data_IF_957675457932
#
_entry.id   IF_957675457932
#
_cell.length_a   1.000
_cell.length_b   1.000
_cell.length_c   1.000
_cell.angle_alpha   90.00
_cell.angle_beta   90.00
_cell.angle_gamma   90.00
#
_symmetry.space_group_name_H-M   'P 1'
#
loop_
_entity.id
_entity.type
_entity.pdbx_description
1 polymer ?
#
# COMPACT_ATOMS: atom_id res chain seq x y z
N UNK A 1 -6.11 -0.53 -10.28
CA UNK A 1 -4.77 -0.92 -10.30
C UNK A 1 -4.74 0.56 -10.66
N UNK A 2 -3.61 0.70 -9.48
CA UNK A 2 -3.07 2.65 -8.81
C UNK A 2 -1.68 1.67 -9.91
N UNK A 3 -1.29 2.76 -11.14
CA UNK A 3 0.26 2.65 -11.03
C UNK A 3 1.54 2.91 -10.38
N UNK A 4 2.45 2.77 -10.21
CA UNK A 4 3.80 3.00 -9.08
C UNK A 4 4.26 4.42 -9.03
N UNK A 5 4.30 4.73 -10.56
CA UNK A 5 4.40 6.80 -10.77
C UNK A 5 3.53 7.45 -10.26
N UNK A 6 2.42 7.19 -9.78
CA UNK A 6 0.95 7.92 -8.70
C UNK A 6 1.21 7.79 -7.85
N UNK A 7 2.08 7.07 -6.96
CA UNK A 7 1.93 6.93 -5.65
C UNK A 7 3.33 7.96 -5.16
N UNK A 8 3.01 8.23 -4.09
CA UNK A 8 3.97 9.07 -3.31
C UNK A 8 4.44 8.39 -2.18
N UNK A 9 3.88 7.71 -1.11
CA UNK A 9 3.94 7.17 -0.38
C UNK A 9 3.34 5.98 -0.03
N UNK A 10 3.80 4.58 0.23
CA UNK A 10 2.39 3.44 1.30
C UNK A 10 2.72 3.43 2.24
N UNK A 11 1.75 3.28 2.88
CA UNK A 11 2.24 2.77 5.04
C UNK A 11 1.20 1.42 4.66
N UNK A 12 2.16 1.08 5.24
CA UNK A 12 1.59 -0.69 5.54
C UNK A 12 1.37 -0.68 7.09
N UNK A 13 0.47 -1.12 7.88
CA UNK A 13 0.15 -1.24 8.83
C UNK A 13 -0.43 -3.16 9.41
N UNK A 14 0.97 -3.78 9.82
CA UNK A 14 0.85 -5.05 10.10
C UNK A 14 -0.34 -5.82 10.64
N UNK A 15 -0.62 -6.65 10.80
CA UNK A 15 -1.93 -7.10 12.10
C UNK A 15 -1.33 -7.52 13.46
N UNK A 16 -2.14 -7.13 14.10
CA UNK A 16 -1.17 -7.32 15.32
C UNK A 16 -2.10 -8.03 16.34
N UNK A 17 -2.28 -7.66 18.20
CA UNK A 17 -3.06 -8.39 19.01
C UNK A 17 -4.42 -7.98 19.12
N UNK A 18 -4.19 -6.59 18.27
CA UNK A 18 -5.71 -5.99 18.45
C UNK A 18 -6.60 -5.95 16.71
N UNK A 19 -5.42 -6.33 16.24
CA UNK A 19 -6.03 -6.25 14.72
C UNK A 19 -5.78 -7.29 13.80
N UNK A 20 -6.46 -8.07 13.47
CA UNK A 20 -6.04 -9.21 13.02
C UNK A 20 -5.55 -8.64 10.99
N UNK A 21 -6.27 -7.72 10.66
CA UNK A 21 -6.20 -7.25 9.32
C UNK A 21 -5.13 -6.76 9.18
N UNK A 22 -4.05 -6.92 7.99
CA UNK A 22 -3.00 -6.31 6.98
C UNK A 22 -3.76 -4.58 6.53
N UNK A 23 -3.08 -3.87 7.12
CA UNK A 23 -3.99 -2.84 5.97
C UNK A 23 -2.79 -1.69 5.17
N UNK A 24 -3.23 -1.81 3.83
CA UNK A 24 -2.23 -1.15 2.77
C UNK A 24 -2.60 0.24 2.71
N UNK A 25 -2.29 1.77 3.03
CA UNK A 25 -2.58 2.79 2.83
C UNK A 25 -2.05 3.60 1.50
N UNK A 26 -1.97 3.72 0.49
CA UNK A 26 -1.44 4.67 -0.42
C UNK A 26 -1.42 5.91 -0.61
N UNK A 27 -0.86 6.85 -0.44
CA UNK A 27 -0.72 8.46 -1.17
C UNK A 27 -0.85 8.76 -1.92
N UNK A 28 -1.59 10.04 -2.93
CA UNK A 28 -1.37 9.42 -4.14
C UNK A 28 -0.50 10.58 -4.57
N UNK A 29 0.04 11.20 -5.20
CA UNK A 29 0.69 12.42 -5.54
C UNK A 29 0.14 13.69 -5.83
N UNK A 30 -1.29 13.67 -6.03
CA UNK A 30 -2.29 14.79 -6.15
C UNK A 30 -2.75 14.64 -4.70
N UNK A 31 -2.36 14.14 -3.81
CA UNK A 31 -2.95 14.65 -2.16
C UNK A 31 -3.97 12.84 -1.38
N UNK A 32 -4.34 12.43 -2.84
CA UNK A 32 -5.14 11.14 -2.33
C UNK A 32 -5.03 10.06 -1.27
N UNK A 33 -5.29 9.66 -0.50
CA UNK A 33 -5.16 8.44 0.26
C UNK A 33 -6.22 7.32 -0.18
N UNK A 34 -5.60 6.38 -0.78
CA UNK A 34 -6.70 5.41 -0.71
C UNK A 34 -6.17 3.94 -0.24
N UNK A 35 -6.81 3.05 0.56
CA UNK A 35 -7.18 1.85 1.15
C UNK A 35 -6.98 0.85 -0.24
N UNK A 36 -5.95 0.00 0.34
CA UNK A 36 -5.50 -0.79 -1.07
C UNK A 36 -5.74 -2.37 -0.20
N UNK A 37 -6.33 -3.37 -1.01
CA UNK A 37 -6.45 -4.94 -1.21
C UNK A 37 -4.48 -5.26 -1.29
N UNK A 38 -4.47 -5.81 0.71
CA UNK A 38 -3.43 -6.64 0.79
C UNK A 38 -3.26 -7.45 -0.01
N UNK A 39 -4.26 -8.21 -0.16
CA UNK A 39 -4.15 -9.83 -1.17
C UNK A 39 -3.82 -9.78 -2.54
N UNK A 40 -4.31 -8.61 -2.81
CA UNK A 40 -3.84 -8.44 -4.79
C UNK A 40 -2.71 -8.47 -5.26
N UNK A 41 -2.22 -9.45 -6.35
CA UNK A 41 -1.17 -9.17 -6.16
C UNK A 41 -0.37 -8.52 -6.73
N UNK A 42 -0.97 -7.16 -7.38
CA UNK A 42 -0.56 -6.15 -7.64
C UNK A 42 -0.42 -5.13 -6.90
N UNK A 43 -0.89 -5.33 -5.76
CA UNK A 43 -0.80 -4.33 -4.59
C UNK A 43 0.65 -5.16 -3.78
N UNK A 44 0.71 -6.45 -3.68
CA UNK A 44 2.27 -6.93 -3.33
C UNK A 44 3.39 -6.57 -4.27
N UNK A 45 3.67 -6.28 -5.64
CA UNK A 45 4.64 -5.57 -6.54
C UNK A 45 4.98 -4.55 -5.91
N UNK A 46 3.70 -3.59 -6.23
CA UNK A 46 4.07 -1.98 -5.81
C UNK A 46 5.15 -1.94 -4.49
N UNK A 47 4.31 -2.84 -3.31
CA UNK A 47 4.68 -2.54 -1.89
C UNK A 47 6.59 -2.94 -1.89
N UNK A 48 6.85 -4.11 -2.84
CA UNK A 48 8.03 -4.81 -2.89
C UNK A 48 8.82 -3.90 -4.07
N UNK A 49 8.19 -2.90 -5.03
CA UNK A 49 9.08 -1.91 -5.66
C UNK A 49 9.66 -0.93 -5.13
N UNK A 50 8.27 -0.39 -3.88
CA UNK A 50 8.43 1.02 -2.91
C UNK A 50 9.76 0.53 -1.77
N UNK A 51 9.53 -0.59 -1.00
CA UNK A 51 10.74 -1.34 -0.02
C UNK A 51 11.79 -1.26 -0.47
N UNK A 52 11.97 -1.93 -1.81
CA UNK A 52 13.14 -2.40 -2.15
C UNK A 52 14.45 -1.17 -2.54
N UNK A 53 13.93 -0.12 -2.13
CA UNK A 53 15.00 0.96 -2.43
C UNK A 53 15.29 1.33 -0.60
#
# INVERSE_FOLDING_TARGET
>A
FIPPKAIQDVKLTQSGPHCKNVEVIATLKDGREVCLEPTAPWVQRIINAILAK
#
